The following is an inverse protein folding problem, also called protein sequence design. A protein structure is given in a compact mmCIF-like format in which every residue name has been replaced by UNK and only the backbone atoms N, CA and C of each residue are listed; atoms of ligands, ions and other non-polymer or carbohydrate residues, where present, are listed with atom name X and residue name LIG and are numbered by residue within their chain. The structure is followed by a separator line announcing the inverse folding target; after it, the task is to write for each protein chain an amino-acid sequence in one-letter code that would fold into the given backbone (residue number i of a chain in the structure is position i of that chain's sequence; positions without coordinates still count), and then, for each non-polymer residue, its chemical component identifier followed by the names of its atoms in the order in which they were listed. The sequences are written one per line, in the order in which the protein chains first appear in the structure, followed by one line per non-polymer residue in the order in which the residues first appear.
data_IF_590795578251
#
_entry.id   IF_590795578251
#
_cell.length_a   1.000
_cell.length_b   1.000
_cell.length_c   1.000
_cell.angle_alpha   90.00
_cell.angle_beta   90.00
_cell.angle_gamma   90.00
#
_symmetry.space_group_name_H-M   'P 1'
#
loop_
_entity.id
_entity.type
_entity.pdbx_description
1 polymer ?
#
# COMPACT_ATOMS: atom_id res chain seq x y z
N UNK A 1 -25.13 -16.53 0.58
CA UNK A 1 -23.76 -16.10 0.21
C UNK A 1 -23.29 -15.58 0.90
N UNK A 2 -21.83 -16.28 1.75
CA UNK A 2 -20.89 -15.82 2.64
C UNK A 2 -20.49 -14.64 2.07
N UNK A 3 -20.59 -13.96 2.77
CA UNK A 3 -19.91 -12.09 2.54
C UNK A 3 -18.58 -12.31 3.15
N UNK A 4 -17.45 -12.59 2.76
CA UNK A 4 -16.44 -12.41 3.33
C UNK A 4 -16.22 -10.88 4.20
N UNK A 5 -16.66 -10.77 5.30
CA UNK A 5 -15.98 -9.64 6.11
C UNK A 5 -14.34 -9.55 6.86
N UNK A 6 -14.00 -9.67 5.17
CA UNK A 6 -12.29 -9.05 4.80
C UNK A 6 -12.75 -7.48 5.73
N UNK A 7 -12.04 -7.03 6.84
CA UNK A 7 -12.48 -5.44 7.72
C UNK A 7 -11.77 -4.92 6.50
N UNK A 8 -12.88 -3.48 5.83
CA UNK A 8 -12.39 -2.77 5.06
C UNK A 8 -11.71 -2.22 5.34
N UNK A 9 -10.72 -1.75 6.19
CA UNK A 9 -9.97 -1.62 6.66
C UNK A 9 -8.39 -1.84 6.39
N UNK A 10 -8.32 -3.30 6.15
CA UNK A 10 -6.58 -4.30 6.49
C UNK A 10 -6.80 -4.38 4.58
N UNK A 11 -7.67 -4.66 4.35
CA UNK A 11 -8.13 -4.44 2.62
C UNK A 11 -7.71 -3.00 1.97
N UNK A 12 -8.30 -1.76 2.61
CA UNK A 12 -8.25 -0.63 2.08
C UNK A 12 -6.23 -0.29 2.38
N UNK A 13 -5.57 -0.46 3.05
CA UNK A 13 -4.33 -0.35 3.30
C UNK A 13 -3.65 -1.18 2.21
N UNK A 14 -3.89 -2.42 2.04
CA UNK A 14 -2.88 -3.23 1.06
C UNK A 14 -3.76 -2.92 -0.32
N UNK A 15 -4.53 -1.82 -0.43
CA UNK A 15 -5.41 -1.86 -1.92
C UNK A 15 -4.49 -0.39 -1.98
N UNK A 16 -4.07 0.31 -1.22
CA UNK A 16 -3.50 1.98 -1.24
C UNK A 16 -1.92 1.83 -1.56
N UNK A 17 -1.45 1.14 -0.97
CA UNK A 17 -0.28 0.26 -0.76
C UNK A 17 0.22 -0.31 -2.76
N UNK A 18 -0.89 -1.07 -3.00
CA UNK A 18 -0.40 -1.47 -4.60
C UNK A 18 -0.90 -0.23 -5.45
N UNK A 19 -1.78 0.49 -4.77
CA UNK A 19 -2.38 2.06 -6.12
C UNK A 19 -0.93 3.15 -6.03
N UNK A 20 -0.51 3.05 -5.08
CA UNK A 20 0.85 3.78 -4.84
C UNK A 20 2.27 3.07 -5.89
N UNK A 21 2.47 1.94 -5.12
CA UNK A 21 3.55 1.13 -6.54
C UNK A 21 3.07 1.41 -7.84
N UNK A 22 1.60 1.26 -8.70
CA UNK A 22 1.45 1.61 -9.58
C UNK A 22 1.52 2.95 -9.79
N UNK A 23 0.85 3.94 -8.96
CA UNK A 23 1.24 5.05 -9.77
C UNK A 23 2.83 5.61 -9.46
N UNK A 24 3.74 4.97 -8.90
CA UNK A 24 5.36 5.12 -8.91
C UNK A 24 5.43 4.34 -10.47
N UNK A 25 4.99 3.15 -10.77
CA UNK A 25 5.40 3.35 -12.05
C UNK A 25 5.12 3.58 -13.11
N UNK A 26 3.98 4.31 -13.07
CA UNK A 26 3.66 5.38 -14.13
C UNK A 26 4.19 6.69 -13.80
N UNK A 27 5.05 7.06 -12.99
CA UNK A 27 5.74 8.64 -12.67
C UNK A 27 7.08 8.48 -13.21
N UNK A 28 7.59 6.84 -13.20
CA UNK A 28 9.04 6.02 -14.19
C UNK A 28 8.44 6.41 -16.06
N UNK A 29 7.20 6.05 -16.41
CA UNK A 29 6.68 6.20 -17.36
C UNK A 29 6.19 7.43 -18.21
N UNK A 30 6.31 8.27 -17.82
CA UNK A 30 5.62 9.77 -17.60
C UNK A 30 6.72 10.52 -18.31
N UNK A 31 6.04 11.67 -19.62
CA UNK A 31 6.94 11.93 -20.17
C UNK A 31 7.33 13.48 -19.35
N UNK A 32 8.49 13.46 -18.15
CA UNK A 32 8.71 14.69 -17.17
C UNK A 32 10.62 14.15 -17.36
N UNK A 33 10.81 15.49 -16.54
CA UNK A 33 12.43 15.25 -16.49
C UNK A 33 12.82 13.93 -15.92
N UNK A 34 14.30 13.80 -16.32
CA UNK A 34 14.79 12.14 -15.05
C UNK A 34 14.49 12.64 -13.65
N UNK A 35 14.69 13.70 -13.29
CA UNK A 35 14.50 14.06 -11.88
C UNK A 35 13.46 14.06 -10.99
N UNK A 36 12.51 14.73 -12.00
CA UNK A 36 11.08 14.79 -11.65
C UNK A 36 10.40 13.36 -11.22
N UNK A 37 10.65 12.34 -12.20
CA UNK A 37 10.68 11.01 -12.61
C UNK A 37 10.78 10.03 -10.79
N UNK A 38 11.98 10.47 -10.95
CA UNK A 38 12.59 10.14 -9.94
C UNK A 38 12.10 10.20 -8.41
N UNK A 39 11.87 11.89 -8.69
CA UNK A 39 11.22 12.01 -6.87
C UNK A 39 9.78 11.67 -6.77
N UNK A 40 8.89 11.70 -7.85
CA UNK A 40 7.48 11.08 -7.50
C UNK A 40 7.45 9.68 -7.54
N UNK A 41 8.51 9.09 -8.26
CA UNK A 41 8.65 7.16 -7.70
C UNK A 41 8.75 7.22 -6.47
N UNK A 42 9.94 7.81 -5.68
CA UNK A 42 10.45 8.03 -4.73
C UNK A 42 9.50 7.87 -3.61
N UNK A 43 8.60 9.55 -4.20
CA UNK A 43 7.53 9.63 -2.98
C UNK A 43 6.27 8.74 -2.83
N UNK A 44 5.82 8.19 -4.41
CA UNK A 44 4.93 6.75 -4.04
C UNK A 44 5.50 5.90 -3.60
N UNK A 45 6.70 5.00 -3.85
CA UNK A 45 7.39 3.81 -3.05
C UNK A 45 7.12 4.23 -1.33
N UNK A 46 7.98 5.25 -1.01
CA UNK A 46 8.05 5.64 0.21
C UNK A 46 6.56 5.17 1.18
N UNK A 47 5.23 6.16 0.37
CA UNK A 47 4.06 5.78 0.77
C UNK A 47 3.61 4.62 0.88
N UNK A 48 3.87 4.11 -0.64
CA UNK A 48 3.11 2.44 -0.46
C UNK A 48 4.09 1.22 0.64
N UNK A 49 5.32 1.85 0.78
CA UNK A 49 5.78 1.39 2.07
C UNK A 49 5.32 1.22 3.64
N UNK A 50 5.60 2.37 3.53
CA UNK A 50 4.63 2.82 4.93
C UNK A 50 3.20 1.96 4.71
N UNK A 51 2.26 2.47 4.14
CA UNK A 51 0.67 1.58 4.28
C UNK A 51 1.09 0.26 4.08
N UNK A 52 2.10 -0.72 3.45
CA UNK A 52 2.04 -1.87 3.83
C UNK A 52 2.63 -2.67 5.25
N UNK A 53 3.42 -1.74 5.62
CA UNK A 53 3.84 -1.92 6.69
C UNK A 53 3.33 -1.58 8.09
N UNK A 54 2.57 -0.71 7.93
CA UNK A 54 0.86 -0.74 8.69
C UNK A 54 -0.03 -1.92 8.60
N UNK A 55 -0.30 -2.24 7.21
CA UNK A 55 -1.36 -2.80 7.08
C UNK A 55 -0.76 -4.62 8.03
N UNK A 56 0.67 -4.68 8.02
CA UNK A 56 1.26 -6.38 8.27
C UNK A 56 1.66 -5.44 9.91
N UNK A 57 1.66 -4.22 10.31
CA UNK A 57 1.45 -4.59 11.84
C UNK A 57 -0.35 -4.77 12.25
N UNK A 58 -1.00 -4.20 11.92
CA UNK A 58 -2.64 -4.56 12.07
C UNK A 58 -2.72 -6.14 12.00
N UNK A 59 -2.13 -6.89 10.63
CA UNK A 59 -2.32 -7.99 10.62
C UNK A 59 -1.70 -9.30 11.64
N UNK A 60 -0.81 -8.45 12.69
CA UNK A 60 -0.15 -9.57 13.39
C UNK A 60 -1.25 -8.76 14.71
N UNK A 61 -1.50 -8.01 15.02
CA UNK A 61 -2.67 -7.65 15.74
C UNK A 61 -4.03 -8.60 16.15
N UNK A 62 -4.22 -8.36 14.83
CA UNK A 62 -5.79 -9.45 14.68
C UNK A 62 -5.21 -10.96 14.50
N UNK A 63 -4.18 -11.46 14.21
CA UNK A 63 -3.81 -12.92 14.70
C UNK A 63 -3.72 -13.13 16.22
N UNK A 64 -3.17 -11.93 17.04
CA UNK A 64 -3.07 -12.12 18.66
C UNK A 64 -4.41 -12.36 19.19
N UNK A 65 -5.32 -11.57 18.58
CA UNK A 65 -6.68 -11.25 19.10
C UNK A 65 -7.59 -12.45 18.91
N UNK A 66 -7.28 -13.24 18.39
CA UNK A 66 -7.89 -14.88 17.96
C UNK A 66 -7.80 -15.88 19.25
N UNK A 67 -6.51 -15.69 19.90
CA UNK A 67 -5.80 -16.79 20.87
C UNK A 67 -6.26 -16.61 22.46
N UNK A 68 -7.37 -15.78 22.23
CA UNK A 68 -7.50 -15.12 24.06
C UNK A 68 -9.11 -16.08 24.14
#
# INVERSE_FOLDING_TARGET
MVHPTVSPLRSSRRARAAAHRAMAMAALASNSSARVRYRRYHLHMSKAEALALAADLQGKDDLAGVKA
#
